data_IF_886720896641
#
_entry.id   IF_886720896641
#
_cell.length_a   1.000
_cell.length_b   1.000
_cell.length_c   1.000
_cell.angle_alpha   90.00
_cell.angle_beta   90.00
_cell.angle_gamma   90.00
#
_symmetry.space_group_name_H-M   'P 1'
#
loop_
_entity.id
_entity.type
_entity.pdbx_description
1 polymer ?
#
# COMPACT_ATOMS: atom_id res chain seq x y z
N UNK A 1 -6.09 27.62 13.92
CA UNK A 1 -6.56 26.37 14.68
C UNK A 1 -7.10 24.92 14.63
N UNK A 2 -6.30 24.15 14.68
CA UNK A 2 -6.11 23.00 13.72
C UNK A 2 -7.25 21.98 14.32
N UNK A 3 -7.77 21.55 12.95
CA UNK A 3 -8.79 20.64 12.87
C UNK A 3 -8.20 19.53 14.07
N UNK A 4 -9.02 18.79 14.85
CA UNK A 4 -8.82 17.55 15.58
C UNK A 4 -8.29 16.38 14.48
N UNK A 5 -7.61 16.10 15.04
CA UNK A 5 -6.55 14.47 14.17
C UNK A 5 -8.11 13.40 13.94
N UNK A 6 -8.62 12.94 13.22
CA UNK A 6 -9.53 12.12 12.71
C UNK A 6 -9.14 10.93 14.19
N UNK A 7 -10.76 10.22 13.99
CA UNK A 7 -10.71 9.46 14.99
C UNK A 7 -10.20 8.22 14.33
N UNK A 8 -9.79 6.92 14.99
CA UNK A 8 -9.14 6.07 14.66
C UNK A 8 -10.21 5.17 13.63
N UNK A 9 -11.19 5.47 14.05
CA UNK A 9 -12.96 5.16 13.47
C UNK A 9 -13.24 6.12 12.14
N UNK A 10 -12.85 6.83 12.15
CA UNK A 10 -13.21 8.09 10.93
C UNK A 10 -12.73 7.73 9.64
N UNK A 11 -13.47 7.25 8.83
CA UNK A 11 -13.21 6.68 6.94
C UNK A 11 -13.45 7.80 6.09
N UNK A 12 -12.79 8.09 5.68
CA UNK A 12 -12.67 8.93 4.71
C UNK A 12 -12.32 8.18 2.93
N UNK A 13 -13.47 9.31 2.63
CA UNK A 13 -14.05 8.98 1.31
C UNK A 13 -13.10 9.52 0.05
N UNK A 14 -12.35 8.59 -0.76
CA UNK A 14 -11.55 9.80 -1.59
C UNK A 14 -12.40 10.43 -2.52
N UNK A 15 -13.61 10.12 -3.16
CA UNK A 15 -14.09 11.20 -4.16
C UNK A 15 -14.61 11.95 -3.17
N UNK A 16 -15.10 12.40 -2.06
CA UNK A 16 -15.66 13.59 -1.66
C UNK A 16 -14.24 14.61 -1.14
N UNK A 17 -13.05 13.37 -0.58
CA UNK A 17 -11.70 14.30 -0.52
C UNK A 17 -11.56 14.98 -1.93
N UNK A 18 -11.87 14.24 -3.24
CA UNK A 18 -11.11 14.71 -4.15
C UNK A 18 -11.54 16.29 -4.33
N UNK A 19 -13.06 16.12 -4.03
CA UNK A 19 -14.27 17.13 -4.25
C UNK A 19 -13.62 18.58 -3.58
N UNK A 20 -13.00 18.04 -2.35
CA UNK A 20 -12.63 19.28 -1.72
C UNK A 20 -11.14 19.97 -1.85
N UNK A 21 -10.32 19.02 -2.51
CA UNK A 21 -8.95 19.62 -2.40
C UNK A 21 -8.73 19.29 -3.77
N UNK A 22 -9.03 18.62 -4.69
CA UNK A 22 -8.98 18.86 -6.41
C UNK A 22 -7.71 18.47 -6.73
N UNK A 23 -7.00 19.29 -7.31
CA UNK A 23 -5.67 19.45 -8.03
C UNK A 23 -4.22 19.13 -6.59
N UNK A 24 -4.64 19.58 -5.52
CA UNK A 24 -3.87 19.29 -4.85
C UNK A 24 -3.54 17.63 -4.58
N UNK A 25 -4.29 16.77 -4.94
CA UNK A 25 -4.16 15.45 -4.92
C UNK A 25 -3.92 14.29 -6.04
N UNK A 26 -3.06 13.80 -5.83
CA UNK A 26 -3.05 12.81 -7.76
C UNK A 26 -3.85 11.73 -7.36
N UNK A 27 -4.52 11.51 -8.63
CA UNK A 27 -5.27 10.59 -8.76
C UNK A 27 -4.67 9.27 -9.64
N UNK A 28 -4.47 8.00 -9.30
CA UNK A 28 -4.06 6.92 -9.73
C UNK A 28 -5.36 6.25 -10.09
N UNK A 29 -5.07 6.26 -11.89
CA UNK A 29 -5.90 5.49 -12.90
C UNK A 29 -5.87 3.93 -12.74
N UNK A 30 -4.90 3.25 -12.72
CA UNK A 30 -4.15 2.28 -12.74
C UNK A 30 -5.52 1.28 -11.85
N UNK A 31 -5.77 0.52 -12.22
CA UNK A 31 -6.78 -0.53 -11.33
C UNK A 31 -6.07 -1.39 -10.47
N UNK A 32 -6.25 -1.42 -9.17
CA UNK A 32 -6.13 -2.11 -8.28
C UNK A 32 -6.76 -2.83 -7.41
N UNK A 33 -7.37 -3.87 -7.20
CA UNK A 33 -8.08 -5.02 -6.26
C UNK A 33 -7.51 -4.68 -4.85
N UNK A 34 -8.76 -4.09 -3.96
CA UNK A 34 -8.93 -4.43 -3.21
C UNK A 34 -8.89 -6.00 -2.25
N UNK A 35 -7.77 -6.44 -1.57
CA UNK A 35 -7.79 -7.21 -0.97
C UNK A 35 -7.37 -7.99 0.30
N UNK A 36 -7.68 -6.93 1.14
CA UNK A 36 -7.04 -6.92 2.47
C UNK A 36 -8.42 -6.71 3.62
N UNK A 37 -8.49 -6.90 4.95
CA UNK A 37 -10.12 -6.92 5.11
C UNK A 37 -9.87 -5.30 5.56
N UNK A 38 -9.33 -4.72 5.49
CA UNK A 38 -9.51 -3.06 5.81
C UNK A 38 -10.29 -2.51 4.26
N UNK A 39 -11.13 -1.90 4.17
CA UNK A 39 -11.53 -1.50 2.45
C UNK A 39 -11.12 0.16 2.23
N UNK A 40 -10.81 0.52 3.35
CA UNK A 40 -10.47 1.83 3.78
C UNK A 40 -9.64 2.17 4.39
N UNK A 41 -8.30 2.81 4.11
CA UNK A 41 -6.73 3.25 5.20
C UNK A 41 -6.53 4.06 4.13
N UNK A 42 -5.75 4.74 4.93
CA UNK A 42 -4.61 5.61 4.95
C UNK A 42 -3.54 5.93 5.96
N UNK A 43 -2.67 6.88 5.55
CA UNK A 43 -1.37 7.34 6.60
C UNK A 43 -0.01 7.70 5.68
N UNK A 44 0.54 8.21 6.20
CA UNK A 44 1.92 8.90 5.75
C UNK A 44 2.82 7.56 4.69
N UNK A 45 3.34 7.67 3.67
CA UNK A 45 3.89 6.93 2.69
C UNK A 45 5.09 6.44 3.29
N UNK A 46 5.49 4.86 3.28
CA UNK A 46 6.76 4.87 2.87
C UNK A 46 6.99 3.81 1.53
N UNK A 47 7.98 3.96 0.71
CA UNK A 47 8.06 3.34 -0.62
C UNK A 47 9.22 2.57 -0.58
N UNK A 48 9.06 1.39 -1.71
CA UNK A 48 10.09 0.28 -2.05
C UNK A 48 10.07 0.10 -3.54
N UNK A 49 11.04 -0.01 -4.03
CA UNK A 49 11.46 -0.32 -5.42
C UNK A 49 11.74 -1.46 -5.35
N UNK A 50 11.56 -2.98 -6.03
CA UNK A 50 12.10 -4.02 -6.16
C UNK A 50 11.52 -5.00 -7.59
N UNK A 51 11.51 -5.89 -8.09
CA UNK A 51 11.36 -6.45 -9.21
C UNK A 51 11.59 -7.77 -8.66
N UNK A 52 10.47 -8.65 -8.63
CA UNK A 52 10.17 -9.91 -8.00
C UNK A 52 11.27 -10.45 -7.51
N UNK A 53 11.60 -9.57 -6.00
CA UNK A 53 12.04 -10.21 -4.40
C UNK A 53 11.19 -9.22 -3.81
N UNK A 54 10.84 -9.95 -2.59
CA UNK A 54 10.58 -9.80 -1.59
C UNK A 54 11.35 -9.49 -0.04
N UNK A 55 12.46 -9.65 -0.05
CA UNK A 55 12.98 -9.17 0.83
C UNK A 55 13.12 -8.29 1.39
N UNK A 56 12.59 -7.05 0.96
CA UNK A 56 13.13 -5.46 1.29
C UNK A 56 11.72 -5.65 1.83
N UNK A 57 10.60 -5.84 0.72
CA UNK A 57 8.83 -5.91 1.72
C UNK A 57 8.81 -6.52 3.10
N UNK A 58 9.53 -7.74 3.44
CA UNK A 58 9.29 -8.61 4.21
C UNK A 58 10.18 -7.93 5.70
N UNK A 59 11.61 -7.37 5.23
CA UNK A 59 12.16 -6.43 6.27
C UNK A 59 11.64 -5.00 7.02
N UNK A 60 10.47 -4.83 5.61
CA UNK A 60 10.05 -3.04 6.30
C UNK A 60 9.04 -3.39 7.00
N UNK A 61 8.10 -4.24 6.51
CA UNK A 61 6.69 -5.03 7.11
C UNK A 61 7.24 -5.35 8.66
N UNK A 62 8.08 -6.00 8.57
CA UNK A 62 8.24 -6.01 10.57
C UNK A 62 9.47 -5.05 11.21
N UNK A 63 9.27 -4.05 11.00
CA UNK A 63 9.80 -2.70 11.77
C UNK A 63 8.31 -2.15 11.72
N UNK A 64 8.35 -1.07 12.89
CA UNK A 64 7.04 -0.68 13.30
C UNK A 64 6.56 0.55 12.16
N UNK A 65 5.58 0.26 11.90
CA UNK A 65 4.77 1.18 11.16
C UNK A 65 4.10 2.12 11.25
N UNK A 66 4.09 2.68 12.52
CA UNK A 66 3.29 3.66 13.04
C UNK A 66 1.75 4.33 11.92
N UNK A 67 1.34 3.30 11.77
CA UNK A 67 0.01 3.62 10.84
C UNK A 67 0.60 4.49 9.66
N UNK A 68 1.51 3.82 8.91
CA UNK A 68 2.18 4.53 7.62
C UNK A 68 1.54 3.20 6.66
N UNK A 69 1.74 3.35 5.30
CA UNK A 69 1.38 2.87 4.32
C UNK A 69 2.48 2.63 3.41
N UNK A 70 2.64 0.87 3.46
CA UNK A 70 3.88 0.80 2.22
C UNK A 70 3.71 1.04 0.93
N UNK A 71 4.21 1.80 -0.18
CA UNK A 71 3.73 1.67 -1.09
C UNK A 71 4.47 0.90 -2.13
N UNK A 72 4.69 0.11 -2.52
CA UNK A 72 5.93 -0.85 -3.08
C UNK A 72 5.69 -0.97 -4.69
N UNK A 73 6.62 -0.91 -5.71
CA UNK A 73 6.50 -0.52 -7.05
C UNK A 73 7.46 -1.77 -7.42
N UNK A 74 6.57 -2.54 -7.59
CA UNK A 74 7.05 -4.02 -8.17
C UNK A 74 7.06 -3.89 -9.63
N UNK A 75 7.03 -3.30 -10.55
CA UNK A 75 7.31 -2.66 -12.09
C UNK A 75 6.27 -3.35 -12.57
N UNK A 76 4.61 -3.82 -12.00
CA UNK A 76 3.54 -4.15 -12.72
C UNK A 76 3.37 -5.33 -12.53
N UNK A 77 4.86 -6.44 -12.08
CA UNK A 77 4.92 -7.71 -12.36
C UNK A 77 4.04 -8.33 -11.74
N UNK A 78 2.84 -9.53 -12.49
CA UNK A 78 2.57 -10.40 -11.74
C UNK A 78 3.14 -12.10 -11.80
N UNK A 79 3.98 -11.63 -12.18
CA UNK A 79 5.19 -13.50 -12.29
C UNK A 79 5.80 -13.87 -10.41
N UNK A 80 5.63 -13.13 -9.51
CA UNK A 80 5.10 -13.60 -8.40
C UNK A 80 5.08 -12.89 -7.31
N UNK A 81 4.82 -13.41 -6.31
CA UNK A 81 3.91 -12.53 -5.47
C UNK A 81 4.92 -11.96 -4.33
N UNK A 82 4.62 -10.46 -3.90
CA UNK A 82 5.51 -10.03 -3.52
C UNK A 82 4.76 -10.18 -1.92
N UNK A 83 3.55 -10.61 -1.71
CA UNK A 83 3.32 -10.58 -0.28
C UNK A 83 2.64 -11.86 0.38
N UNK A 84 2.62 -12.42 0.65
CA UNK A 84 2.15 -13.58 1.47
C UNK A 84 1.17 -13.31 2.42
N UNK A 85 0.73 -14.01 3.18
CA UNK A 85 0.00 -13.97 4.70
C UNK A 85 0.58 -13.92 6.12
N UNK A 86 1.72 -14.12 6.00
CA UNK A 86 2.59 -14.40 6.94
C UNK A 86 3.56 -12.50 7.46
N UNK A 87 3.83 -12.50 6.14
CA UNK A 87 4.17 -11.10 5.47
C UNK A 87 3.19 -9.86 5.92
N UNK A 88 1.90 -10.21 5.66
CA UNK A 88 0.71 -9.52 5.70
C UNK A 88 0.18 -9.53 7.66
N UNK A 89 0.23 -10.59 8.51
CA UNK A 89 0.41 -10.66 9.42
C UNK A 89 1.47 -9.85 9.77
N UNK A 90 2.21 -9.67 9.92
CA UNK A 90 3.62 -9.17 10.03
C UNK A 90 3.42 -7.90 10.38
N UNK A 91 3.14 -7.19 8.89
CA UNK A 91 2.27 -6.10 9.30
C UNK A 91 1.53 -5.48 9.91
N UNK A 92 0.35 -6.08 10.31
CA UNK A 92 -0.89 -5.86 11.20
C UNK A 92 -0.27 -5.80 12.56
N UNK A 93 1.00 -6.78 13.08
CA UNK A 93 1.42 -6.86 14.45
C UNK A 93 2.22 -5.66 14.62
N UNK A 94 2.68 -4.83 13.36
CA UNK A 94 3.68 -4.02 13.67
C UNK A 94 3.27 -2.66 12.92
N UNK A 95 1.34 -2.51 13.00
CA UNK A 95 1.12 -1.31 13.16
C UNK A 95 0.80 -0.60 11.92
N UNK A 96 1.24 -1.11 10.73
CA UNK A 96 1.12 -0.38 9.30
C UNK A 96 -0.76 -0.86 9.64
N UNK A 97 -0.57 0.64 8.38
CA UNK A 97 -2.49 1.00 7.73
C UNK A 97 -2.78 -0.01 6.76
N UNK A 98 -1.92 0.00 5.81
CA UNK A 98 -2.02 -1.06 4.88
C UNK A 98 -0.97 -1.10 4.08
N UNK A 99 -0.98 -1.95 3.01
CA UNK A 99 0.12 -1.64 1.80
C UNK A 99 -0.63 -1.56 0.12
N UNK A 100 -0.11 -1.03 -0.94
CA UNK A 100 -0.22 -0.73 -1.85
C UNK A 100 1.01 -1.08 -2.89
N UNK A 101 0.23 -2.04 -3.37
CA UNK A 101 1.33 -3.09 -4.11
C UNK A 101 1.62 -3.02 -5.86
N UNK A 102 1.80 -2.36 -6.84
CA UNK A 102 2.09 -2.43 -8.22
C UNK A 102 2.97 -3.84 -8.37
N UNK A 103 2.21 -4.92 -8.58
CA UNK A 103 2.35 -6.09 -8.61
C UNK A 103 1.57 -6.98 -8.14
N UNK A 104 1.98 -8.43 -7.27
CA UNK A 104 0.88 -9.51 -7.08
C UNK A 104 0.91 -9.88 -5.83
N UNK A 105 0.40 -10.34 -5.21
CA UNK A 105 -0.01 -11.17 -3.75
C UNK A 105 -0.06 -12.50 -3.81
N UNK A 106 -0.04 -13.06 -3.15
CA UNK A 106 -0.80 -14.50 -2.76
C UNK A 106 -1.23 -14.26 -1.47
N UNK A 107 -1.75 -15.87 -1.15
CA UNK A 107 -2.64 -16.40 0.01
C UNK A 107 -4.18 -15.34 0.47
N UNK A 108 -4.80 -14.83 -1.29
CA UNK A 108 -5.84 -13.95 -0.87
C UNK A 108 -7.03 -14.15 0.10
N UNK A 109 -7.31 -15.67 0.66
CA UNK A 109 -8.34 -15.89 1.86
C UNK A 109 -7.80 -15.57 3.04
N UNK A 110 -6.46 -15.63 3.49
CA UNK A 110 -6.07 -15.46 4.25
C UNK A 110 -6.04 -13.87 4.69
N UNK A 111 -5.32 -13.05 3.57
CA UNK A 111 -5.28 -11.34 3.44
C UNK A 111 -6.86 -11.74 3.79
N UNK A 112 -7.94 -11.41 3.20
CA UNK A 112 -9.25 -11.09 3.53
C UNK A 112 -9.19 -10.83 4.71
N UNK A 113 -9.25 -11.49 5.03
CA UNK A 113 -9.39 -11.42 6.46
C UNK A 113 -8.49 -11.14 8.06
N UNK A 114 -7.84 -9.94 7.60
CA UNK A 114 -7.36 -9.50 8.27
C UNK A 114 -7.01 -8.45 8.52
N UNK A 115 -6.96 -7.48 9.80
CA UNK A 115 -7.00 -5.77 9.49
C UNK A 115 -6.21 -5.22 9.08
N UNK A 116 -5.77 -5.01 7.68
CA UNK A 116 -4.89 -4.50 6.97
C UNK A 116 -5.44 -4.15 5.68
N UNK A 117 -5.47 -3.32 5.42
CA UNK A 117 -5.50 -2.34 3.66
C UNK A 117 -4.18 -2.94 2.77
N UNK A 118 -4.65 -3.74 1.62
CA UNK A 118 -4.04 -4.37 0.19
C UNK A 118 -4.88 -3.08 -0.80
N UNK A 119 -3.90 -2.89 -1.27
CA UNK A 119 -4.15 -2.89 -2.83
C UNK A 119 -3.43 -3.55 -3.65
N UNK A 120 -3.58 -4.12 -3.99
CA UNK A 120 -2.46 -5.37 -5.21
C UNK A 120 -3.02 -5.06 -7.04
N UNK A 121 -2.32 -5.81 -7.82
CA UNK A 121 -2.53 -5.74 -9.04
C UNK A 121 -3.88 -7.26 -9.85
N UNK A 122 -2.60 -8.36 -8.97
CA UNK A 122 -4.09 -9.52 -8.82
C UNK A 122 -2.86 -10.30 -7.74
N UNK A 123 -2.74 -11.65 -8.17
CA UNK A 123 -2.28 -12.75 -7.38
C UNK A 123 -1.32 -13.59 -8.15
N UNK A 124 -0.55 -14.44 -7.77
CA UNK A 124 0.26 -15.44 -8.01
C UNK A 124 0.96 -16.50 -7.13
N UNK A 125 0.49 -17.86 -6.94
CA UNK A 125 0.79 -18.80 -5.97
C UNK A 125 2.56 -18.70 -5.57
N UNK A 126 3.55 -18.29 -6.76
CA UNK A 126 4.53 -18.15 -7.20
C UNK A 126 5.69 -17.30 -5.85
N UNK A 127 6.07 -17.87 -5.71
CA UNK A 127 7.28 -17.07 -4.44
C UNK A 127 8.07 -16.39 -5.18
N UNK A 128 8.34 -15.25 -4.84
CA UNK A 128 10.01 -14.20 -5.00
C UNK A 128 10.86 -14.19 -4.50
N UNK A 129 11.74 -14.08 -5.48
CA UNK A 129 13.19 -14.25 -4.30
C UNK A 129 13.27 -13.33 -3.43
N UNK A 130 14.04 -13.67 -2.40
CA UNK A 130 14.41 -12.70 -0.72
C UNK A 130 15.86 -12.77 -0.51
N UNK A 131 16.30 -12.22 -1.74
CA UNK A 131 18.02 -11.71 -1.66
C UNK A 131 17.96 -10.54 -1.08
N UNK A 132 17.05 -9.46 -1.41
CA UNK A 132 16.53 -8.10 -0.85
C UNK A 132 17.20 -7.03 -1.70
N UNK A 133 16.96 -7.52 -3.05
CA UNK A 133 17.37 -6.23 -3.76
C UNK A 133 16.11 -5.89 -3.88
N UNK A 134 16.88 -4.26 -4.66
CA UNK A 134 16.00 -3.19 -4.53
C UNK A 134 16.33 -1.76 -3.68
N UNK A 135 15.14 -0.88 -3.92
CA UNK A 135 15.75 0.39 -3.04
C UNK A 135 14.45 0.56 -1.67
N UNK A 136 14.89 0.89 -0.77
CA UNK A 136 13.57 1.20 0.36
C UNK A 136 13.92 3.44 0.36
N UNK A 137 12.98 3.69 0.62
CA UNK A 137 12.54 5.34 0.73
C UNK A 137 13.08 6.21 -0.17
N UNK A 138 12.92 5.59 -1.91
CA UNK A 138 12.80 6.30 -3.16
C UNK A 138 12.22 6.50 -3.48
N UNK A 139 11.37 8.04 -3.89
CA UNK A 139 11.12 8.41 -4.92
C UNK A 139 10.05 7.33 -6.00
N UNK A 140 9.15 6.91 -6.02
CA UNK A 140 8.41 6.01 -6.90
C UNK A 140 7.46 6.53 -7.91
N UNK A 141 7.08 5.82 -9.20
CA UNK A 141 6.46 6.32 -9.92
C UNK A 141 5.26 4.86 -10.42
N UNK A 142 4.30 5.35 -10.28
CA UNK A 142 3.35 4.23 -10.46
C UNK A 142 2.50 5.02 -11.53
N UNK A 143 2.31 4.48 -12.70
CA UNK A 143 1.10 5.18 -13.57
C UNK A 143 1.02 7.06 -13.91
N UNK A 144 2.50 7.47 -14.05
CA UNK A 144 2.32 8.90 -13.91
C UNK A 144 2.92 9.22 -12.68
N UNK A 145 2.12 8.25 -11.34
CA UNK A 145 1.97 9.28 -10.43
C UNK A 145 3.26 9.17 -8.93
N UNK A 146 3.70 9.81 -8.45
CA UNK A 146 4.99 9.86 -7.97
C UNK A 146 4.40 9.64 -6.34
N UNK A 147 4.96 8.76 -5.81
CA UNK A 147 5.03 8.44 -4.23
C UNK A 147 5.93 9.18 -3.42
N UNK A 148 6.16 9.71 -2.73
CA UNK A 148 7.45 10.32 -1.78
C UNK A 148 6.79 9.57 -0.15
N UNK A 149 8.20 8.85 0.04
CA UNK A 149 7.91 9.08 1.56
C UNK A 149 7.75 10.18 2.14
N UNK A 150 6.54 10.16 3.16
CA UNK A 150 6.22 11.15 3.87
C UNK A 150 4.40 11.80 3.97
N UNK A 151 4.65 11.92 2.13
CA UNK A 151 2.90 12.40 2.23
C UNK A 151 2.18 11.29 2.65
N UNK A 152 0.96 11.84 2.46
CA UNK A 152 0.01 10.96 2.58
C UNK A 152 -0.88 10.46 1.62
N UNK A 153 -1.19 9.27 1.78
CA UNK A 153 -2.10 8.55 0.24
C UNK A 153 -3.44 8.09 1.53
N UNK A 154 -4.44 7.64 0.36
CA UNK A 154 -5.89 7.62 0.92
C UNK A 154 -6.51 6.72 0.24
N UNK A 155 -6.85 4.72 0.57
CA UNK A 155 -7.41 4.19 -0.42
C UNK A 155 -8.72 3.83 0.05
N UNK A 156 -9.29 3.66 -1.00
CA UNK A 156 -10.96 3.21 -0.74
C UNK A 156 -11.63 2.25 -1.99
N UNK A 157 -12.54 1.64 -2.04
CA UNK A 157 -13.10 1.09 -2.41
C UNK A 157 -12.99 1.73 -4.26
N UNK A 158 -13.08 3.00 -4.44
CA UNK A 158 -12.78 3.95 -5.59
C UNK A 158 -11.50 4.24 -5.71
N UNK A 159 -10.65 3.95 -5.50
CA UNK A 159 -9.25 4.05 -6.16
C UNK A 159 -7.69 4.65 -5.08
N UNK A 160 -7.42 5.33 -5.41
CA UNK A 160 -5.92 6.28 -4.77
C UNK A 160 -5.72 7.32 -4.99
N UNK A 161 -6.03 8.45 -3.96
CA UNK A 161 -5.40 9.47 -3.86
C UNK A 161 -4.32 9.62 -3.11
N UNK A 162 -2.92 10.25 -3.65
CA UNK A 162 -1.85 10.98 -2.79
C UNK A 162 -1.86 12.24 -3.15
N UNK A 163 -1.39 12.90 -1.81
CA UNK A 163 -0.48 14.44 -1.75
C UNK A 163 0.34 14.48 -3.28
N UNK A 164 0.67 15.69 -4.18
CA UNK A 164 1.66 15.76 -4.48
C UNK A 164 2.88 16.47 -3.53
#
# INVERSE_FOLDING_TARGET
>A
MNAPAPSPNHTVNTADLYDERGDELASVSLQFQSLGGRSHFSGPVRTIRCFQDNGLVKSTLATPGNGAVLVVDGGGSLGTALMGDMIAESAVANGWAGVVINGAIRDREAIAGLDLGVKALGSNPRKSAKAGAGEVDVDVVIDGVTFRSGVTVWCDPDGILVER
#
